data_IF_009626612737
#
_entry.id   IF_009626612737
#
_cell.length_a   1.000
_cell.length_b   1.000
_cell.length_c   1.000
_cell.angle_alpha   90.00
_cell.angle_beta   90.00
_cell.angle_gamma   90.00
#
_symmetry.space_group_name_H-M   'P 1'
#
loop_
_entity.id
_entity.type
_entity.pdbx_description
1 polymer ?
#
# COMPACT_ATOMS: atom_id res chain seq x y z
N UNK A 1 -12.67 13.22 9.71
CA UNK A 1 -13.18 14.16 10.73
C UNK A 1 -13.74 12.95 11.28
N UNK A 2 -13.62 13.61 12.81
CA UNK A 2 -13.96 12.69 13.90
C UNK A 2 -16.17 13.23 14.34
N UNK A 3 -16.38 12.47 15.18
CA UNK A 3 -17.88 13.00 15.95
C UNK A 3 -17.78 13.96 16.11
N UNK A 4 -17.03 14.00 16.93
CA UNK A 4 -16.74 15.24 18.41
C UNK A 4 -16.45 16.39 17.21
N UNK A 5 -15.85 16.71 16.41
CA UNK A 5 -15.60 17.78 15.10
C UNK A 5 -16.69 18.54 14.50
N UNK A 6 -17.43 17.12 13.82
CA UNK A 6 -19.07 17.43 13.80
C UNK A 6 -19.70 18.29 14.88
N UNK A 7 -19.76 17.82 16.15
CA UNK A 7 -20.58 18.62 16.78
C UNK A 7 -19.92 19.72 17.23
N UNK A 8 -18.62 20.33 17.08
CA UNK A 8 -18.16 21.40 17.58
C UNK A 8 -18.82 22.62 16.22
N UNK A 9 -18.43 22.15 14.87
CA UNK A 9 -18.85 22.43 13.85
C UNK A 9 -20.50 22.75 13.71
N UNK A 10 -21.21 22.24 14.46
CA UNK A 10 -22.47 22.47 14.22
C UNK A 10 -23.03 23.51 15.46
N UNK A 11 -21.97 23.52 16.72
CA UNK A 11 -22.18 24.00 17.49
C UNK A 11 -21.78 25.56 17.19
N UNK A 12 -20.57 25.85 16.53
CA UNK A 12 -19.44 27.04 16.07
C UNK A 12 -21.38 27.81 15.11
N UNK A 13 -22.07 26.97 14.55
CA UNK A 13 -22.21 27.47 12.84
C UNK A 13 -23.62 28.28 13.61
N UNK A 14 -24.42 27.37 14.08
CA UNK A 14 -26.32 26.90 14.28
C UNK A 14 -26.03 27.61 16.22
N UNK A 15 -25.03 27.43 17.20
CA UNK A 15 -25.19 27.93 18.39
C UNK A 15 -26.15 26.39 19.39
N UNK A 16 -26.14 25.47 18.28
CA UNK A 16 -26.47 24.05 18.73
C UNK A 16 -25.72 23.14 19.48
N UNK A 17 -26.21 22.71 20.76
CA UNK A 17 -25.16 21.80 21.72
C UNK A 17 -25.95 20.42 20.85
N UNK A 18 -24.95 19.28 20.17
CA UNK A 18 -25.04 18.07 19.94
C UNK A 18 -23.97 17.26 20.52
N UNK A 19 -25.06 16.15 21.63
CA UNK A 19 -24.20 15.18 22.33
C UNK A 19 -23.20 14.78 21.27
N UNK A 20 -22.12 13.53 21.01
CA UNK A 20 -21.51 12.82 20.43
C UNK A 20 -22.29 11.34 19.92
N UNK A 21 -23.24 11.29 20.92
CA UNK A 21 -24.06 9.87 20.75
C UNK A 21 -24.92 10.15 19.82
N UNK A 22 -25.70 11.30 20.07
CA UNK A 22 -26.78 12.09 18.78
C UNK A 22 -25.94 12.00 17.37
N UNK A 23 -25.08 12.50 17.37
CA UNK A 23 -24.23 12.70 15.96
C UNK A 23 -23.81 10.95 15.36
N UNK A 24 -23.65 10.47 15.80
CA UNK A 24 -22.99 8.94 16.04
C UNK A 24 -24.17 8.27 15.33
N UNK A 25 -25.23 8.53 16.04
CA UNK A 25 -26.80 7.75 15.65
C UNK A 25 -27.15 8.00 14.27
N UNK A 26 -27.20 9.79 13.87
CA UNK A 26 -27.88 9.96 13.19
C UNK A 26 -26.70 9.90 11.68
N UNK A 27 -25.33 9.47 11.80
CA UNK A 27 -24.52 9.13 10.58
C UNK A 27 -24.87 8.00 10.42
N UNK A 28 -25.30 7.41 11.60
CA UNK A 28 -25.59 5.85 10.97
C UNK A 28 -27.08 5.74 10.32
N UNK A 29 -28.25 6.51 10.30
CA UNK A 29 -29.17 6.17 10.12
C UNK A 29 -29.31 6.85 8.67
N UNK A 30 -28.35 7.88 8.57
CA UNK A 30 -28.09 8.48 7.00
C UNK A 30 -26.96 7.63 6.53
N UNK A 31 -26.79 6.54 6.55
CA UNK A 31 -25.61 5.17 6.00
C UNK A 31 -24.78 6.28 5.78
N UNK A 32 -24.08 7.44 6.78
CA UNK A 32 -22.60 8.10 6.32
C UNK A 32 -21.72 6.96 6.99
N UNK A 33 -20.88 5.99 6.02
CA UNK A 33 -19.63 5.19 6.96
C UNK A 33 -18.61 6.42 7.11
N UNK A 34 -18.21 5.97 7.93
CA UNK A 34 -16.63 6.77 7.93
C UNK A 34 -15.56 6.27 7.01
N UNK A 35 -15.60 6.72 6.16
CA UNK A 35 -14.37 6.52 5.13
C UNK A 35 -13.07 6.41 6.06
N UNK A 36 -12.44 5.15 5.87
CA UNK A 36 -11.51 4.60 6.67
C UNK A 36 -10.49 5.66 6.34
N UNK A 37 -9.73 6.53 7.30
CA UNK A 37 -8.70 7.36 6.49
C UNK A 37 -7.93 7.18 5.47
N UNK A 38 -7.87 7.98 4.61
CA UNK A 38 -7.07 8.43 3.73
C UNK A 38 -5.72 8.72 4.18
N UNK A 39 -4.19 7.83 3.36
CA UNK A 39 -2.99 7.67 4.06
C UNK A 39 -2.78 9.34 4.37
N UNK A 40 -2.23 9.50 5.58
CA UNK A 40 -1.52 10.17 5.93
C UNK A 40 -0.67 10.63 5.02
N UNK A 41 -0.07 11.83 4.31
CA UNK A 41 0.91 12.38 3.45
C UNK A 41 1.97 11.54 3.99
N UNK A 42 2.41 11.27 4.90
CA UNK A 42 3.75 10.46 5.23
C UNK A 42 3.35 8.67 4.68
N UNK A 43 1.73 8.40 4.53
CA UNK A 43 1.90 6.87 4.46
C UNK A 43 1.22 7.46 2.62
N UNK A 44 1.07 8.17 2.26
CA UNK A 44 1.90 8.28 0.74
C UNK A 44 2.86 8.01 -0.11
N UNK A 45 3.81 8.97 0.55
CA UNK A 45 5.52 9.16 0.36
C UNK A 45 6.05 7.88 0.73
N UNK A 46 5.12 6.88 1.71
CA UNK A 46 5.49 5.95 1.78
C UNK A 46 4.85 4.73 0.74
N UNK A 47 3.80 4.82 0.62
CA UNK A 47 3.27 3.82 -0.12
C UNK A 47 3.92 4.01 -1.91
N UNK A 48 4.50 5.27 -2.30
CA UNK A 48 5.38 5.33 -3.27
C UNK A 48 6.14 4.76 -3.36
N UNK A 49 7.25 5.06 -2.20
CA UNK A 49 8.58 4.50 -2.63
C UNK A 49 8.26 2.64 -2.09
N UNK A 50 7.39 2.09 -1.66
CA UNK A 50 6.79 1.01 -1.47
C UNK A 50 6.86 0.44 -2.71
N UNK A 51 6.08 0.95 -3.47
CA UNK A 51 6.04 0.75 -4.68
C UNK A 51 6.81 0.83 -6.04
N UNK A 52 7.90 1.64 -5.55
CA UNK A 52 9.21 1.38 -6.49
C UNK A 52 10.01 0.73 -6.31
N UNK A 53 10.51 0.63 -4.73
CA UNK A 53 11.39 -0.73 -4.41
C UNK A 53 10.54 -1.93 -4.67
N UNK A 54 9.34 -2.26 -4.95
CA UNK A 54 8.77 -3.50 -5.46
C UNK A 54 8.94 -3.75 -6.59
N UNK A 55 8.50 -3.10 -7.08
CA UNK A 55 8.37 -3.22 -8.69
C UNK A 55 9.80 -3.08 -9.47
N UNK A 56 10.65 -1.77 -9.32
CA UNK A 56 11.82 -1.53 -10.10
C UNK A 56 13.05 -1.92 -9.32
N UNK A 57 13.11 -2.70 -8.21
CA UNK A 57 14.26 -3.34 -7.85
C UNK A 57 13.81 -4.55 -7.07
N UNK A 58 12.59 -4.65 -7.45
CA UNK A 58 12.13 -6.05 -6.71
C UNK A 58 12.58 -6.59 -5.89
N UNK A 59 12.81 -6.30 -4.85
CA UNK A 59 13.29 -6.66 -3.18
C UNK A 59 12.66 -7.09 -2.25
N UNK A 60 12.96 -7.80 -1.91
CA UNK A 60 12.02 -8.82 -0.65
C UNK A 60 11.79 -7.92 0.67
N UNK A 61 11.02 -8.52 1.25
CA UNK A 61 9.75 -7.50 2.41
C UNK A 61 11.46 -7.21 3.92
N UNK A 62 12.13 -7.87 3.65
CA UNK A 62 13.31 -7.58 5.07
C UNK A 62 14.22 -6.65 4.06
N UNK A 63 14.79 -6.66 2.85
CA UNK A 63 15.17 -5.32 2.18
C UNK A 63 14.74 -4.00 2.13
N UNK A 64 13.62 -4.24 1.66
CA UNK A 64 12.61 -3.20 1.77
C UNK A 64 12.18 -2.71 2.78
N UNK A 65 11.90 -3.51 3.73
CA UNK A 65 12.18 -2.82 5.21
C UNK A 65 13.56 -1.93 5.69
N UNK A 66 14.23 -2.46 5.15
CA UNK A 66 15.80 -2.03 5.49
C UNK A 66 15.65 -0.46 5.16
N UNK A 67 15.45 -0.54 3.65
CA UNK A 67 15.71 0.56 2.60
C UNK A 67 14.89 1.74 3.25
N UNK A 68 13.50 1.38 3.55
CA UNK A 68 12.34 2.45 3.93
C UNK A 68 13.06 2.86 5.33
N UNK A 69 13.86 1.93 6.30
CA UNK A 69 14.11 2.69 7.59
C UNK A 69 15.54 3.59 7.06
N UNK A 70 16.28 3.47 6.35
CA UNK A 70 17.41 4.05 6.29
C UNK A 70 16.76 5.61 5.63
N UNK A 71 15.83 5.68 4.91
CA UNK A 71 14.95 6.49 4.47
C UNK A 71 14.52 7.38 5.54
N UNK A 72 14.43 7.13 6.88
CA UNK A 72 13.65 7.83 8.06
C UNK A 72 12.15 6.87 8.26
N UNK A 73 11.88 6.57 7.48
CA UNK A 73 10.66 5.56 7.58
C UNK A 73 10.65 4.71 8.95
N UNK A 74 9.73 5.44 9.83
CA UNK A 74 9.50 4.60 11.34
C UNK A 74 8.24 3.35 11.18
N UNK A 75 8.70 2.59 10.34
CA UNK A 75 7.56 0.99 9.94
C UNK A 75 8.84 -0.12 10.03
N UNK A 76 7.63 -1.30 10.22
CA UNK A 76 7.80 -2.55 10.95
C UNK A 76 7.63 -3.82 10.24
N UNK A 77 7.93 -4.89 10.24
CA UNK A 77 8.00 -5.82 8.51
C UNK A 77 6.30 -6.15 8.46
N UNK A 78 5.29 -6.16 9.97
CA UNK A 78 3.81 -6.49 9.96
C UNK A 78 3.50 -5.31 9.41
N UNK A 79 3.69 -3.91 9.80
CA UNK A 79 3.10 -3.00 9.11
C UNK A 79 3.61 -2.75 7.65
N UNK A 80 4.37 -2.97 7.20
CA UNK A 80 4.93 -3.31 5.57
C UNK A 80 3.75 -4.24 4.77
N UNK A 81 4.05 -5.60 5.63
CA UNK A 81 3.19 -6.94 4.82
C UNK A 81 1.50 -6.21 5.06
N UNK A 82 0.94 -5.17 5.86
CA UNK A 82 -0.19 -4.78 6.07
C UNK A 82 -0.20 -3.49 4.55
N UNK A 83 0.54 -2.77 4.64
CA UNK A 83 0.77 -1.83 4.00
C UNK A 83 0.78 -2.30 2.13
N UNK A 84 1.63 -3.60 1.97
CA UNK A 84 1.77 -4.09 0.84
C UNK A 84 -0.06 -4.93 0.46
N UNK A 85 -0.18 -5.28 1.36
CA UNK A 85 -1.35 -6.22 0.81
C UNK A 85 -2.54 -5.17 0.41
N UNK A 86 -2.63 -3.69 1.37
CA UNK A 86 -3.46 -2.62 0.89
C UNK A 86 -3.07 -2.09 -0.82
N UNK A 87 -1.76 -2.16 -0.81
CA UNK A 87 -1.63 -2.26 -2.25
C UNK A 87 -1.66 -3.00 -3.73
N UNK A 88 -1.85 -3.92 -2.63
CA UNK A 88 -1.94 -5.60 -3.83
C UNK A 88 -0.30 -5.79 -4.67
N UNK A 89 0.68 -5.06 -3.78
CA UNK A 89 1.88 -5.27 -4.43
C UNK A 89 2.36 -6.90 -4.07
N UNK A 90 1.70 -7.99 -4.83
CA UNK A 90 1.51 -9.38 -5.00
C UNK A 90 2.69 -9.82 -5.59
N UNK A 91 3.90 -11.15 -5.49
CA UNK A 91 4.50 -11.62 -6.55
C UNK A 91 3.03 -12.82 -7.05
N UNK A 92 3.10 -12.97 -8.28
CA UNK A 92 2.70 -14.58 -8.44
C UNK A 92 3.61 -15.49 -8.09
N UNK A 93 5.04 -15.29 -8.56
CA UNK A 93 6.60 -16.22 -8.77
C UNK A 93 7.30 -15.75 -7.26
N UNK A 94 8.17 -16.44 -6.72
CA UNK A 94 9.04 -16.12 -5.91
C UNK A 94 10.28 -15.67 -6.75
N UNK A 95 10.56 -14.81 -6.35
CA UNK A 95 12.16 -13.96 -7.24
C UNK A 95 13.12 -14.93 -7.05
N UNK A 96 13.07 -15.36 -6.47
CA UNK A 96 14.51 -16.80 -6.70
C UNK A 96 14.36 -17.63 -7.51
N UNK A 97 12.90 -18.42 -7.66
CA UNK A 97 12.67 -18.79 -8.94
C UNK A 97 13.02 -18.71 -10.04
N UNK A 98 12.14 -17.07 -10.34
CA UNK A 98 12.34 -16.60 -11.44
C UNK A 98 13.79 -16.50 -11.96
N UNK A 99 14.96 -16.04 -11.15
CA UNK A 99 15.84 -15.71 -11.25
C UNK A 99 16.92 -16.87 -12.25
N UNK A 100 17.02 -18.03 -11.39
CA UNK A 100 17.11 -19.48 -11.91
C UNK A 100 16.35 -19.45 -13.25
N UNK A 101 14.91 -19.36 -13.27
CA UNK A 101 14.35 -20.03 -14.99
C UNK A 101 15.09 -18.75 -16.37
N UNK A 102 15.54 -17.57 -15.64
CA UNK A 102 16.07 -16.43 -16.78
C UNK A 102 16.97 -16.84 -17.24
N UNK A 103 18.02 -17.72 -16.55
CA UNK A 103 19.61 -17.93 -17.57
C UNK A 103 19.07 -18.98 -18.57
N UNK A 104 18.09 -20.21 -17.89
CA UNK A 104 17.74 -21.46 -19.10
C UNK A 104 17.09 -20.72 -20.25
N UNK A 105 16.30 -19.87 -19.69
CA UNK A 105 15.52 -19.33 -21.42
C UNK A 105 16.43 -18.88 -22.18
N UNK A 106 17.49 -17.97 -21.89
CA UNK A 106 18.03 -17.04 -22.63
C UNK A 106 18.83 -18.15 -23.72
N UNK A 107 19.65 -19.52 -22.95
CA UNK A 107 20.13 -20.44 -23.79
C UNK A 107 19.00 -21.42 -24.83
N UNK A 108 17.83 -21.72 -24.06
CA UNK A 108 16.85 -22.33 -25.01
C UNK A 108 16.54 -21.15 -26.37
N UNK A 109 16.51 -19.61 -25.60
CA UNK A 109 15.94 -19.07 -27.16
C UNK A 109 17.80 -19.02 -28.25
N UNK A 110 18.80 -19.39 -27.79
CA UNK A 110 19.64 -18.97 -28.24
C UNK A 110 19.93 -20.34 -29.12
N UNK A 111 20.13 -21.81 -28.82
CA UNK A 111 19.78 -23.11 -29.61
C UNK A 111 18.45 -22.65 -30.84
N UNK A 112 17.31 -21.95 -30.49
CA UNK A 112 16.29 -21.96 -31.10
C UNK A 112 16.58 -21.29 -32.33
N UNK A 113 17.59 -19.90 -32.08
CA UNK A 113 17.83 -18.78 -32.83
C UNK A 113 18.91 -19.77 -33.80
N UNK A 114 20.09 -20.55 -33.27
CA UNK A 114 20.89 -21.34 -34.02
C UNK A 114 20.35 -22.38 -34.89
N UNK A 115 19.15 -23.23 -34.53
CA UNK A 115 18.33 -23.69 -35.71
C UNK A 115 17.41 -23.05 -36.54
N UNK A 116 17.52 -21.64 -36.67
CA UNK A 116 16.94 -21.21 -37.69
C UNK A 116 15.57 -20.87 -37.75
N UNK A 117 14.71 -21.56 -36.80
CA UNK A 117 13.09 -21.81 -36.47
C UNK A 117 12.56 -20.15 -35.61
N UNK A 118 13.36 -19.58 -35.35
CA UNK A 118 12.92 -17.90 -34.94
C UNK A 118 13.56 -17.09 -35.84
N UNK A 119 12.54 -16.39 -36.60
CA UNK A 119 13.87 -14.96 -37.28
C UNK A 119 13.52 -13.94 -36.57
#
# INVERSE_FOLDING_TARGET
MSSQNIAAHIRARHGISVAERTIKSRMQEWQVRKRNRAPSNTHSALCDRATTLFFEHGLEDKEMLRFLQDEGFDINLRSLGKLRRGLNLHRRENPGRAEQRIPRLKEITREELAKGIIK
#
